data_IF_300658614936
#
_entry.id   IF_300658614936
#
_cell.length_a   1.000
_cell.length_b   1.000
_cell.length_c   1.000
_cell.angle_alpha   90.00
_cell.angle_beta   90.00
_cell.angle_gamma   90.00
#
_symmetry.space_group_name_H-M   'P 1'
#
loop_
_entity.id
_entity.type
_entity.pdbx_description
1 polymer ?
#
# COMPACT_ATOMS: atom_id res chain seq x y z
N UNK A 1 7.43 -6.00 -26.47
CA UNK A 1 7.73 -4.59 -26.03
C UNK A 1 8.46 -4.39 -24.98
N UNK A 2 9.45 -3.08 -24.58
CA UNK A 2 9.99 -3.39 -23.82
C UNK A 2 9.50 -2.32 -22.52
N UNK A 3 9.13 -3.50 -21.89
CA UNK A 3 8.58 -3.16 -20.37
C UNK A 3 9.40 -2.39 -19.63
N UNK A 4 9.95 -1.20 -19.58
CA UNK A 4 10.94 -0.54 -18.47
C UNK A 4 10.34 -1.17 -16.51
N UNK A 5 10.78 -2.29 -17.02
CA UNK A 5 11.17 -2.85 -15.04
C UNK A 5 11.92 -1.59 -14.17
N UNK A 6 11.16 -1.20 -13.46
CA UNK A 6 11.97 -0.26 -12.70
C UNK A 6 12.97 -0.56 -12.19
N UNK A 7 14.13 -0.15 -12.08
CA UNK A 7 15.36 -0.43 -11.28
C UNK A 7 15.17 -0.80 -9.90
N UNK A 8 16.35 -1.10 -9.62
CA UNK A 8 16.48 -1.52 -8.23
C UNK A 8 16.50 0.22 -7.20
N UNK A 9 17.59 0.71 -7.60
CA UNK A 9 17.89 2.11 -7.16
C UNK A 9 16.18 3.04 -7.23
N UNK A 10 14.99 2.71 -7.88
CA UNK A 10 14.37 3.29 -8.42
C UNK A 10 13.24 3.11 -6.92
N UNK A 11 12.82 1.73 -6.91
CA UNK A 11 11.38 0.78 -6.22
C UNK A 11 12.52 0.97 -4.74
N UNK A 12 13.74 1.07 -4.45
CA UNK A 12 14.64 1.84 -2.94
C UNK A 12 14.30 2.77 -3.03
N UNK A 13 13.83 4.08 -3.60
CA UNK A 13 13.18 5.46 -2.67
C UNK A 13 12.22 5.05 -2.63
N UNK A 14 11.31 4.29 -3.29
CA UNK A 14 9.85 4.02 -3.43
C UNK A 14 9.72 3.95 -1.85
N UNK A 15 10.29 2.28 -1.70
CA UNK A 15 10.03 1.51 -0.72
C UNK A 15 10.58 2.23 1.04
N UNK A 16 11.58 3.43 0.50
CA UNK A 16 12.20 3.97 1.77
C UNK A 16 10.97 5.30 2.06
N UNK A 17 10.72 6.02 0.73
CA UNK A 17 9.19 6.76 1.16
C UNK A 17 8.09 6.03 1.93
N UNK A 18 8.23 5.26 1.59
CA UNK A 18 6.64 4.50 2.19
C UNK A 18 7.19 3.90 3.91
N UNK A 19 8.45 3.34 4.21
CA UNK A 19 9.07 3.55 5.64
C UNK A 19 8.61 4.24 6.31
N UNK A 20 8.99 5.97 5.55
CA UNK A 20 9.44 7.26 6.25
C UNK A 20 7.88 7.41 6.75
N UNK A 21 6.90 7.44 5.55
CA UNK A 21 5.24 7.61 5.92
C UNK A 21 5.05 6.87 7.38
N UNK A 22 5.00 5.66 6.96
CA UNK A 22 4.54 4.63 8.11
C UNK A 22 5.13 5.12 9.68
N UNK A 23 6.45 5.31 9.41
CA UNK A 23 6.92 6.08 10.58
C UNK A 23 6.64 7.53 11.41
N UNK A 24 6.20 8.15 10.67
CA UNK A 24 5.26 9.36 10.67
C UNK A 24 4.08 9.46 11.17
N UNK A 25 3.47 8.45 10.19
CA UNK A 25 2.26 7.71 11.36
C UNK A 25 2.20 7.64 12.96
N UNK A 26 3.24 6.75 13.07
CA UNK A 26 3.11 6.50 14.76
C UNK A 26 4.10 7.68 15.45
N UNK A 27 4.56 8.59 14.60
CA UNK A 27 5.13 9.59 15.76
C UNK A 27 4.30 10.79 15.60
N UNK A 28 2.94 11.22 15.15
CA UNK A 28 2.15 11.76 15.04
C UNK A 28 0.86 11.72 15.62
N UNK A 29 0.06 10.26 15.70
CA UNK A 29 -0.51 9.96 17.02
C UNK A 29 -0.18 10.16 17.97
N UNK A 30 -1.12 11.08 18.81
CA UNK A 30 -1.34 11.55 20.09
C UNK A 30 -2.06 10.58 20.91
N UNK A 31 -3.39 10.64 20.40
CA UNK A 31 -4.23 9.49 20.92
C UNK A 31 -5.36 8.62 19.77
N UNK A 32 -6.31 7.58 19.83
CA UNK A 32 -7.27 7.13 19.49
C UNK A 32 -8.30 7.36 19.87
N UNK A 33 -9.41 8.03 19.27
CA UNK A 33 -10.75 8.18 20.42
C UNK A 33 -11.27 6.47 19.85
N UNK A 34 -12.00 5.92 20.65
CA UNK A 34 -12.88 4.56 20.86
C UNK A 34 -13.21 4.18 20.03
N UNK A 35 -14.00 5.32 19.18
CA UNK A 35 -15.00 5.27 18.50
C UNK A 35 -14.38 4.87 16.94
N UNK A 36 -13.04 5.21 17.02
CA UNK A 36 -11.91 5.23 15.85
C UNK A 36 -11.05 3.89 15.71
N UNK A 37 -10.99 3.32 17.19
CA UNK A 37 -10.08 2.53 17.25
C UNK A 37 -9.50 0.91 16.64
N UNK A 38 -10.97 0.52 15.98
CA UNK A 38 -10.56 -0.85 15.33
C UNK A 38 -10.34 -0.93 13.61
N UNK A 39 -10.38 0.70 13.33
CA UNK A 39 -10.50 1.19 11.83
C UNK A 39 -8.88 1.23 11.93
N UNK A 40 -8.11 1.78 12.92
CA UNK A 40 -6.45 2.95 12.76
C UNK A 40 -6.40 1.29 13.47
N UNK A 41 -6.96 0.52 14.89
CA UNK A 41 -5.89 -1.12 14.60
C UNK A 41 -6.24 -1.51 13.50
N UNK A 42 -6.94 -1.72 12.96
CA UNK A 42 -7.06 -2.43 11.27
C UNK A 42 -5.78 -1.72 10.13
N UNK A 43 -6.07 -0.56 10.37
CA UNK A 43 -4.77 -0.08 9.18
C UNK A 43 -3.37 -0.34 9.43
N UNK A 44 -2.96 0.06 10.85
CA UNK A 44 -1.82 -0.24 11.51
C UNK A 44 -0.88 -1.63 11.44
N UNK A 45 -2.38 -2.95 11.66
CA UNK A 45 -1.44 -4.01 11.53
C UNK A 45 -1.44 -4.22 9.86
N UNK A 46 -2.27 -4.01 9.31
CA UNK A 46 -2.49 -4.47 7.65
C UNK A 46 -0.58 -3.71 6.81
N UNK A 47 -0.31 -2.45 7.56
CA UNK A 47 0.59 -1.49 7.06
C UNK A 47 1.77 -2.34 7.58
N UNK A 48 2.12 -2.65 8.89
CA UNK A 48 2.96 -3.34 9.81
C UNK A 48 3.59 -4.81 9.11
N UNK A 49 2.25 -5.40 8.86
CA UNK A 49 2.01 -6.67 7.46
C UNK A 49 2.61 -6.69 6.32
N UNK A 50 2.13 -5.61 5.67
CA UNK A 50 2.59 -5.24 4.14
C UNK A 50 4.01 -5.03 4.28
N UNK A 51 4.81 -4.51 5.29
CA UNK A 51 6.34 -4.01 5.78
C UNK A 51 6.78 -4.63 5.93
N UNK A 52 6.76 -5.62 6.76
CA UNK A 52 7.78 -6.90 7.02
C UNK A 52 8.96 -7.52 6.95
N UNK A 53 8.86 -7.55 5.73
CA UNK A 53 9.92 -7.72 4.83
C UNK A 53 10.71 -6.74 3.99
N UNK A 54 10.24 -5.57 4.49
CA UNK A 54 10.90 -4.34 3.51
C UNK A 54 12.79 -4.48 4.32
N UNK A 55 12.79 -4.06 5.36
CA UNK A 55 14.38 -3.76 6.29
C UNK A 55 15.41 -5.54 5.46
N UNK A 56 14.57 -6.39 5.01
CA UNK A 56 15.58 -7.93 4.48
C UNK A 56 15.74 -7.60 2.91
N UNK A 57 15.05 -7.10 2.15
CA UNK A 57 15.02 -6.79 0.66
C UNK A 57 15.47 -5.80 0.50
N UNK A 58 15.26 -4.65 1.51
CA UNK A 58 16.60 -3.32 1.61
C UNK A 58 17.99 -3.50 1.46
N UNK A 59 17.95 -4.47 2.38
CA UNK A 59 19.50 -5.29 2.63
C UNK A 59 19.99 -6.36 1.66
N UNK A 60 19.37 -6.70 0.58
CA UNK A 60 19.87 -8.03 0.33
C UNK A 60 20.56 -7.45 -1.74
N UNK A 61 20.04 -6.63 -2.16
CA UNK A 61 20.54 -5.86 -3.31
C UNK A 61 19.67 -6.59 -4.34
N UNK A 62 18.78 -7.57 -3.92
CA UNK A 62 18.40 -8.18 -5.36
C UNK A 62 17.07 -7.94 -5.72
N UNK A 63 16.97 -7.64 -7.44
CA UNK A 63 16.04 -7.40 -7.89
C UNK A 63 14.64 -7.91 -8.23
N UNK A 64 15.15 -9.28 -8.24
CA UNK A 64 13.78 -10.22 -7.99
C UNK A 64 12.82 -9.97 -6.79
N UNK A 65 13.32 -10.05 -5.55
CA UNK A 65 13.08 -10.27 -4.02
C UNK A 65 12.62 -8.64 -3.86
N UNK A 66 13.10 -7.39 -5.01
CA UNK A 66 12.64 -6.22 -4.63
C UNK A 66 11.26 -6.09 -5.57
N UNK A 67 11.48 -6.58 -6.42
CA UNK A 67 10.06 -6.60 -7.70
C UNK A 67 9.07 -7.02 -6.71
N UNK A 68 9.29 -8.47 -6.57
CA UNK A 68 7.77 -9.25 -5.41
C UNK A 68 7.36 -7.95 -4.46
N UNK A 69 8.49 -7.84 -3.67
CA UNK A 69 8.33 -7.37 -2.40
C UNK A 69 7.12 -5.86 -2.69
N UNK A 70 7.71 -5.33 -4.08
CA UNK A 70 6.92 -3.82 -4.55
C UNK A 70 5.61 -4.02 -4.71
N UNK A 71 5.46 -5.49 -5.69
CA UNK A 71 4.30 -6.41 -5.85
C UNK A 71 3.06 -6.49 -5.24
N UNK A 72 3.60 -7.22 -4.16
CA UNK A 72 3.00 -7.68 -2.87
C UNK A 72 2.61 -6.70 -2.39
N UNK A 73 3.37 -5.08 -1.91
CA UNK A 73 3.04 -3.87 -1.31
C UNK A 73 1.96 -3.14 -1.42
N UNK A 74 2.03 -3.08 -3.11
CA UNK A 74 0.59 -2.16 -4.38
C UNK A 74 -0.53 -3.47 -4.22
N UNK A 75 -0.37 -4.98 -3.79
CA UNK A 75 -2.04 -5.57 -3.52
C UNK A 75 -2.41 -5.60 -2.41
N UNK A 76 -1.78 -5.07 -1.72
CA UNK A 76 -2.10 -5.14 -0.01
C UNK A 76 -2.48 -3.81 0.08
N UNK A 77 -1.90 -2.74 -0.23
CA UNK A 77 -2.28 -1.27 -0.70
C UNK A 77 -3.74 -0.79 -1.00
N UNK A 78 -4.11 -1.60 -2.14
CA UNK A 78 -4.92 -1.47 -2.66
C UNK A 78 -6.13 -2.34 -2.23
N UNK A 79 -5.63 -3.27 -1.45
CA UNK A 79 -6.77 -4.50 -0.43
C UNK A 79 -7.22 -3.50 0.70
N UNK A 80 -6.34 -2.97 1.65
CA UNK A 80 -6.49 -1.87 2.44
C UNK A 80 -7.13 -0.66 2.21
N UNK A 81 -7.06 0.01 0.91
CA UNK A 81 -8.18 1.09 0.54
C UNK A 81 -9.40 0.45 0.74
N UNK A 82 -9.86 -0.58 -0.10
CA UNK A 82 -10.80 -1.37 -0.51
C UNK A 82 -11.66 -1.58 1.00
N UNK A 83 -10.92 -2.08 1.78
CA UNK A 83 -11.18 -2.61 3.04
C UNK A 83 -11.79 -1.28 4.31
N UNK A 84 -10.81 0.02 3.97
CA UNK A 84 -11.20 1.46 4.72
C UNK A 84 -12.40 1.51 4.44
N UNK A 85 -12.57 2.14 3.11
CA UNK A 85 -13.64 2.39 2.37
C UNK A 85 -15.27 1.53 2.76
N UNK A 86 -15.22 -0.07 2.98
CA UNK A 86 -16.29 -0.69 2.97
C UNK A 86 -16.56 -1.06 4.75
N UNK A 87 -15.73 -1.01 5.45
CA UNK A 87 -15.74 -1.82 6.62
C UNK A 87 -15.57 -0.58 7.59
N UNK A 88 -14.60 0.74 7.24
CA UNK A 88 -13.75 1.40 8.31
C UNK A 88 -14.26 3.47 7.61
N UNK A 89 -15.79 3.48 6.69
CA UNK A 89 -15.78 4.78 6.57
C UNK A 89 -15.52 5.81 7.15
N UNK A 90 -16.27 5.53 8.58
CA UNK A 90 -15.99 6.88 9.18
C UNK A 90 -14.78 6.88 10.03
N UNK A 91 -14.07 6.32 9.91
CA UNK A 91 -13.03 6.05 10.78
C UNK A 91 -11.93 7.37 10.62
N UNK A 92 -11.32 8.20 11.39
CA UNK A 92 -10.31 8.77 11.00
C UNK A 92 -9.14 8.95 12.37
N UNK A 93 -8.06 9.71 12.44
CA UNK A 93 -6.94 9.47 12.97
C UNK A 93 -6.64 11.42 12.84
N UNK A 94 -6.49 11.77 14.15
CA UNK A 94 -6.21 13.15 14.19
C UNK A 94 -7.21 13.97 13.15
N UNK A 95 -8.30 13.43 13.28
CA UNK A 95 -9.36 14.43 12.39
C UNK A 95 -8.96 14.18 10.88
N UNK A 96 -8.35 13.17 10.58
CA UNK A 96 -8.15 13.03 9.07
C UNK A 96 -8.67 11.95 8.83
N UNK A 97 -9.48 11.21 7.85
CA UNK A 97 -10.14 10.13 7.40
C UNK A 97 -9.18 9.01 7.07
N UNK A 98 -9.29 7.66 7.37
CA UNK A 98 -7.85 7.04 7.30
C UNK A 98 -7.56 6.61 5.57
N UNK A 99 -8.48 6.56 4.82
CA UNK A 99 -8.10 6.83 3.27
C UNK A 99 -7.36 7.71 2.78
N UNK A 100 -8.04 9.13 3.11
CA UNK A 100 -6.60 10.15 2.77
C UNK A 100 -5.87 9.96 3.10
N UNK A 101 -5.43 9.37 4.35
CA UNK A 101 -3.54 9.15 5.15
C UNK A 101 -3.27 7.83 4.38
N UNK A 102 -3.78 7.15 3.72
CA UNK A 102 -3.64 5.90 3.29
C UNK A 102 -3.17 6.41 1.48
N UNK A 103 -4.30 6.77 1.42
CA UNK A 103 -4.24 7.50 0.09
C UNK A 103 -1.95 8.53 -0.77
N UNK A 104 -2.10 8.48 0.36
CA UNK A 104 -0.79 9.57 0.08
C UNK A 104 0.25 8.53 -0.07
N UNK A 105 0.34 7.23 0.67
CA UNK A 105 1.12 6.19 -0.06
C UNK A 105 1.22 6.03 -1.33
N UNK A 106 2.76 6.03 -2.26
CA UNK A 106 3.58 6.03 -3.34
C UNK A 106 2.95 5.06 -4.28
N UNK A 107 2.50 5.11 -5.67
CA UNK A 107 2.24 4.01 -6.30
C UNK A 107 2.27 3.82 -7.77
N UNK A 108 3.53 4.81 -7.63
CA UNK A 108 4.42 5.25 -8.68
C UNK A 108 4.40 3.86 -9.90
N UNK A 109 4.65 2.77 -9.09
CA UNK A 109 5.04 1.58 -10.17
C UNK A 109 4.15 0.13 -9.98
N UNK A 110 3.04 0.57 -9.80
CA UNK A 110 2.12 -0.54 -9.42
C UNK A 110 1.81 -0.98 -11.08
N UNK A 111 1.48 -0.13 -12.25
CA UNK A 111 1.06 -0.84 -13.16
C UNK A 111 2.23 -1.88 -13.74
N UNK A 112 3.76 -1.07 -13.52
CA UNK A 112 4.84 -2.35 -13.76
C UNK A 112 5.07 -3.21 -13.34
N UNK A 113 5.00 -3.23 -11.75
CA UNK A 113 5.35 -4.58 -10.85
C UNK A 113 3.89 -5.41 -11.15
N UNK A 114 2.62 -4.97 -10.90
CA UNK A 114 1.62 -5.67 -11.96
C UNK A 114 2.30 -6.77 -13.46
N UNK A 115 2.64 -5.91 -14.18
CA UNK A 115 2.54 -6.43 -15.16
C UNK A 115 3.82 -7.13 -15.25
N UNK A 116 5.20 -7.18 -14.53
CA UNK A 116 5.93 -7.75 -14.07
C UNK A 116 5.69 -9.23 -13.41
N UNK A 117 4.66 -9.01 -12.58
CA UNK A 117 4.22 -10.23 -11.84
C UNK A 117 3.41 -11.18 -12.68
N UNK A 118 2.26 -10.78 -13.63
CA UNK A 118 1.59 -11.67 -14.95
C UNK A 118 2.56 -12.47 -15.61
N UNK A 119 4.06 -11.15 -16.42
CA UNK A 119 4.97 -11.72 -17.30
C UNK A 119 5.28 -13.03 -16.75
N UNK A 120 6.08 -13.07 -15.72
CA UNK A 120 6.87 -14.18 -14.36
C UNK A 120 5.71 -15.36 -14.09
N UNK A 121 4.52 -14.83 -13.77
CA UNK A 121 3.55 -16.36 -13.26
C UNK A 121 2.66 -16.80 -14.60
N UNK A 122 2.59 -16.14 -15.88
CA UNK A 122 1.25 -16.06 -16.52
C UNK A 122 -0.13 -16.70 -15.89
N UNK A 123 -0.39 -15.50 -14.67
CA UNK A 123 -1.18 -15.18 -13.89
C UNK A 123 -1.86 -14.10 -14.17
N UNK A 124 -3.03 -13.54 -14.49
CA UNK A 124 -3.50 -12.59 -14.76
C UNK A 124 -4.44 -11.95 -13.65
N UNK A 125 -3.66 -10.73 -13.19
CA UNK A 125 -3.73 -9.79 -12.08
C UNK A 125 -5.29 -9.19 -12.25
N UNK A 126 -6.35 -9.99 -11.96
CA UNK A 126 -7.91 -9.37 -12.00
C UNK A 126 -7.60 -7.87 -11.19
N UNK A 127 -7.56 -6.60 -11.98
CA UNK A 127 -8.51 -5.87 -11.09
C UNK A 127 -9.98 -5.92 -10.83
N UNK A 128 -10.30 -6.77 -9.64
CA UNK A 128 -11.41 -6.61 -9.29
C UNK A 128 -12.48 -6.20 -9.68
N UNK A 129 -13.89 -6.37 -10.56
CA UNK A 129 -14.30 -5.54 -11.13
C UNK A 129 -16.16 -5.07 -10.05
N UNK A 130 -15.02 -4.49 -9.36
CA UNK A 130 -16.14 -3.80 -7.88
C UNK A 130 -14.93 -2.16 -7.80
N UNK A 131 -15.01 -1.65 -9.05
CA UNK A 131 -15.21 -0.47 -9.12
C UNK A 131 -16.64 0.06 -9.08
N UNK A 132 -17.58 -0.62 -7.91
CA UNK A 132 -18.35 0.14 -7.32
C UNK A 132 -18.18 1.61 -8.20
N UNK A 133 -18.72 2.18 -9.33
CA UNK A 133 -18.63 3.57 -9.55
C UNK A 133 -19.41 3.99 -8.23
N UNK A 134 -18.24 4.68 -7.47
CA UNK A 134 -18.81 5.59 -6.05
C UNK A 134 -19.08 6.88 -6.86
N UNK A 135 -20.03 6.69 -7.35
CA UNK A 135 -21.05 7.55 -7.71
C UNK A 135 -20.71 8.67 -6.65
N UNK A 136 -20.89 9.76 -7.12
CA UNK A 136 -20.19 11.07 -6.31
C UNK A 136 -21.30 11.27 -5.35
N UNK A 137 -21.32 11.22 -4.11
CA UNK A 137 -22.27 11.24 -3.25
C UNK A 137 -22.59 13.35 -3.50
N UNK A 138 -23.81 12.87 -3.34
CA UNK A 138 -24.74 14.53 -3.83
C UNK A 138 -25.32 14.54 -2.99
#
# INVERSE_FOLDING_TARGET
MSTNEPAFGELKQELLIVLDRHIDILKTVTSIEIDHLDGVLFMMRSLGFMLDRAPKVLASDDLTEMHFMMFQYYSLLSELKYNLVLNFPYASLEDVPLLTIIETFPTSYETAMKQWWENRTGLVVEETKQTIEITAFQ
#
